data_IF_214827644223
#
_entry.id   IF_214827644223
#
_cell.length_a   1.000
_cell.length_b   1.000
_cell.length_c   1.000
_cell.angle_alpha   90.00
_cell.angle_beta   90.00
_cell.angle_gamma   90.00
#
_symmetry.space_group_name_H-M   'P 1'
#
loop_
_entity.id
_entity.type
_entity.pdbx_description
1 polymer ?
#
# COMPACT_ATOMS: atom_id res chain seq x y z
N UNK A 1 10.56 -1.09 -22.62
CA UNK A 1 9.59 -0.22 -22.30
C UNK A 1 8.50 -1.17 -21.79
N UNK A 2 8.10 -0.92 -19.85
CA UNK A 2 7.55 -1.62 -19.45
C UNK A 2 5.50 -1.16 -19.57
N UNK A 3 5.63 -2.00 -20.45
CA UNK A 3 3.87 -1.40 -21.06
C UNK A 3 2.95 -1.83 -20.12
N UNK A 4 2.15 -0.70 -19.79
CA UNK A 4 0.71 -0.81 -18.89
C UNK A 4 -0.24 -2.09 -19.05
N UNK A 5 -0.12 -2.50 -20.25
CA UNK A 5 -1.43 -3.44 -20.80
C UNK A 5 -0.57 -4.64 -20.55
N UNK A 6 0.58 -5.02 -20.19
CA UNK A 6 0.87 -6.28 -20.12
C UNK A 6 1.21 -6.70 -18.65
N UNK A 7 0.73 -7.62 -18.16
CA UNK A 7 1.41 -8.29 -16.86
C UNK A 7 2.95 -8.15 -16.91
N UNK A 8 3.13 -8.40 -15.98
CA UNK A 8 4.53 -8.90 -16.12
C UNK A 8 4.91 -10.58 -15.38
N UNK A 9 5.80 -11.47 -15.91
CA UNK A 9 6.18 -12.46 -15.81
C UNK A 9 6.18 -13.15 -14.15
N UNK A 10 6.68 -11.93 -13.47
CA UNK A 10 6.83 -12.03 -12.38
C UNK A 10 5.65 -12.12 -10.90
N UNK A 11 4.74 -11.62 -11.82
CA UNK A 11 3.30 -11.35 -11.38
C UNK A 11 2.28 -12.46 -12.01
N UNK A 12 2.75 -12.78 -12.87
CA UNK A 12 1.42 -13.85 -13.78
C UNK A 12 2.70 -15.38 -12.41
N UNK A 13 3.01 -15.08 -12.69
CA UNK A 13 4.09 -16.66 -12.14
C UNK A 13 3.06 -16.70 -9.95
N UNK A 14 3.11 -15.63 -9.72
CA UNK A 14 2.40 -15.58 -8.30
C UNK A 14 0.83 -15.82 -8.24
N UNK A 15 0.34 -15.18 -9.61
CA UNK A 15 -0.91 -15.12 -9.55
C UNK A 15 -1.96 -16.10 -10.05
N UNK A 16 -0.78 -17.05 -11.19
CA UNK A 16 -1.71 -17.82 -12.44
C UNK A 16 -1.39 -19.38 -12.18
N UNK A 17 0.04 -18.78 -11.41
CA UNK A 17 0.50 -20.57 -11.09
C UNK A 17 -0.15 -21.28 -10.16
N UNK A 18 -0.76 -21.90 -10.73
CA UNK A 18 -1.63 -23.00 -9.76
C UNK A 18 -0.46 -23.69 -9.06
N UNK A 19 0.04 -23.51 -8.18
CA UNK A 19 0.96 -23.75 -6.84
C UNK A 19 0.17 -24.24 -5.63
N UNK A 20 -0.28 -25.66 -5.56
CA UNK A 20 -1.01 -25.43 -3.98
C UNK A 20 0.13 -25.08 -3.01
N UNK A 21 -0.51 -24.59 -2.32
CA UNK A 21 0.36 -24.08 -1.16
C UNK A 21 0.14 -25.01 0.09
N UNK A 22 1.19 -26.09 -0.40
CA UNK A 22 1.24 -27.31 0.25
C UNK A 22 2.66 -26.90 1.18
N UNK A 23 2.78 -28.09 2.18
CA UNK A 23 3.63 -27.87 3.32
C UNK A 23 4.94 -27.38 2.95
N UNK A 24 5.60 -28.25 2.10
CA UNK A 24 6.81 -28.03 1.09
C UNK A 24 6.48 -26.37 0.70
N UNK A 25 6.04 -25.96 -0.15
CA UNK A 25 5.93 -24.62 -0.65
C UNK A 25 5.77 -23.71 0.62
N UNK A 26 5.24 -24.00 1.82
CA UNK A 26 5.25 -23.13 3.01
C UNK A 26 6.36 -23.05 3.73
N UNK A 27 7.27 -24.17 3.74
CA UNK A 27 8.24 -24.50 4.46
C UNK A 27 9.18 -23.08 3.97
N UNK A 28 9.40 -23.38 2.26
CA UNK A 28 10.21 -22.68 1.42
C UNK A 28 10.48 -20.94 1.44
N UNK A 29 8.49 -20.67 1.31
CA UNK A 29 8.65 -19.50 1.90
C UNK A 29 8.99 -18.78 3.09
N UNK A 30 8.88 -19.80 4.43
CA UNK A 30 9.15 -19.71 5.65
C UNK A 30 10.54 -19.24 5.80
N UNK A 31 11.25 -19.93 5.17
CA UNK A 31 13.03 -19.67 5.11
C UNK A 31 13.61 -18.71 4.70
N UNK A 32 12.73 -18.55 3.76
CA UNK A 32 12.72 -17.17 2.38
C UNK A 32 12.54 -15.73 3.70
N UNK A 33 11.57 -16.01 4.27
CA UNK A 33 11.05 -14.87 5.19
C UNK A 33 11.62 -14.57 6.65
N UNK A 34 12.17 -15.97 7.16
CA UNK A 34 13.25 -15.75 7.94
C UNK A 34 14.37 -14.76 8.16
N UNK A 35 14.79 -14.29 6.86
CA UNK A 35 15.87 -13.39 6.23
C UNK A 35 15.38 -11.85 6.69
N UNK A 36 13.92 -11.50 7.03
CA UNK A 36 13.74 -10.26 7.99
C UNK A 36 13.14 -9.96 8.63
N UNK A 37 14.38 -11.07 9.59
CA UNK A 37 13.82 -10.80 11.18
C UNK A 37 15.41 -10.63 11.63
N UNK A 38 15.31 -9.35 11.23
CA UNK A 38 16.68 -8.31 11.70
C UNK A 38 16.13 -7.42 12.95
N UNK A 39 17.28 -7.62 13.86
CA UNK A 39 17.41 -7.18 15.17
C UNK A 39 17.75 -5.20 15.19
N UNK A 40 18.71 -4.74 14.23
CA UNK A 40 19.09 -3.42 13.97
C UNK A 40 18.63 -3.42 12.19
N UNK A 41 17.50 -3.26 11.87
CA UNK A 41 17.07 -2.94 10.09
C UNK A 41 17.55 -1.78 9.94
N UNK A 42 17.79 -1.70 8.77
CA UNK A 42 17.57 -0.20 8.05
C UNK A 42 16.21 0.29 8.01
N UNK A 43 15.07 -0.43 7.08
CA UNK A 43 14.14 -0.70 6.47
C UNK A 43 12.77 -1.82 7.52
N UNK A 44 11.82 -1.18 7.76
CA UNK A 44 10.71 -1.76 8.56
C UNK A 44 9.50 -1.50 7.42
N UNK A 45 9.62 -3.09 6.65
CA UNK A 45 8.11 -3.08 5.97
C UNK A 45 6.53 -3.46 6.84
N UNK A 46 5.97 -2.72 6.76
CA UNK A 46 5.00 -3.09 7.75
C UNK A 46 3.54 -3.22 6.67
N UNK A 47 2.93 -4.38 7.29
CA UNK A 47 1.74 -5.00 6.53
C UNK A 47 0.41 -5.55 7.46
N UNK A 48 -0.31 -4.36 7.81
CA UNK A 48 -1.66 -4.35 8.35
C UNK A 48 -2.33 -6.06 7.44
N UNK A 49 -2.88 -6.44 8.46
CA UNK A 49 -3.52 -8.00 7.80
C UNK A 49 -5.08 -8.09 8.34
N UNK A 50 -6.34 -8.26 7.94
CA UNK A 50 -7.69 -8.12 8.55
C UNK A 50 -8.55 -9.40 7.16
N UNK A 51 -8.23 -10.28 8.14
CA UNK A 51 -9.60 -11.47 7.46
C UNK A 51 -8.92 -11.67 6.30
N UNK A 52 -7.43 -11.72 5.76
CA UNK A 52 -7.01 -12.43 4.43
C UNK A 52 -7.14 -13.58 4.06
N UNK A 53 -7.04 -14.53 5.21
CA UNK A 53 -6.36 -15.78 5.27
C UNK A 53 -5.59 -16.11 3.89
N UNK A 54 -5.85 -17.25 3.37
CA UNK A 54 -4.30 -17.70 2.56
C UNK A 54 -4.11 -16.76 1.61
N UNK A 55 -4.73 -15.49 1.18
CA UNK A 55 -4.61 -14.35 -0.05
C UNK A 55 -3.70 -14.05 0.38
N UNK A 56 -3.08 -13.71 2.04
CA UNK A 56 -1.78 -12.85 2.62
C UNK A 56 -0.22 -13.93 1.61
N UNK A 57 -0.26 -14.58 1.24
CA UNK A 57 0.56 -15.75 1.13
C UNK A 57 1.23 -15.44 -0.22
N UNK A 58 0.46 -14.75 -1.02
CA UNK A 58 0.71 -14.05 -2.15
C UNK A 58 1.93 -12.88 -2.19
N UNK A 59 1.46 -11.99 -1.26
CA UNK A 59 1.70 -10.64 -0.71
C UNK A 59 3.15 -10.96 -0.08
N UNK A 60 3.37 -12.00 1.07
CA UNK A 60 5.00 -12.41 1.74
C UNK A 60 5.27 -12.93 0.48
N UNK A 61 5.03 -13.75 -0.27
CA UNK A 61 5.91 -14.29 -0.85
C UNK A 61 6.60 -13.40 -2.18
N UNK A 62 5.68 -12.16 -2.48
CA UNK A 62 6.43 -11.24 -3.05
C UNK A 62 7.13 -10.16 -2.61
N UNK A 63 6.95 -10.28 -1.25
CA UNK A 63 7.89 -9.55 -0.34
C UNK A 63 8.90 -10.19 0.14
N UNK A 64 9.01 -11.65 0.33
CA UNK A 64 10.33 -12.89 0.33
C UNK A 64 11.26 -12.60 -0.43
N UNK A 65 10.34 -12.13 -1.85
CA UNK A 65 11.73 -12.25 -3.04
C UNK A 65 12.33 -11.03 -3.58
N UNK A 66 12.36 -9.87 -2.75
CA UNK A 66 12.67 -8.86 -2.17
C UNK A 66 14.35 -9.28 -2.50
N UNK A 67 15.06 -8.18 -3.73
CA UNK A 67 16.73 -8.26 -3.63
C UNK A 67 17.42 -6.41 -3.53
N UNK A 68 18.02 -6.82 -2.19
CA UNK A 68 18.39 -5.33 -1.37
C UNK A 68 19.80 -5.62 -0.59
N UNK A 69 20.43 -4.85 -0.21
CA UNK A 69 21.81 -4.67 0.68
C UNK A 69 21.33 -4.46 1.76
N UNK A 70 20.21 -4.01 2.13
CA UNK A 70 19.83 -3.15 3.05
C UNK A 70 19.18 -4.19 4.04
N UNK A 71 19.68 -4.11 5.04
CA UNK A 71 19.22 -4.91 6.61
C UNK A 71 16.97 -4.65 6.78
N UNK A 72 15.96 -5.61 6.47
CA UNK A 72 14.91 -5.35 6.62
C UNK A 72 14.04 -6.03 7.61
N UNK A 73 13.30 -5.68 8.38
CA UNK A 73 12.44 -6.45 9.11
C UNK A 73 10.28 -6.14 8.53
N UNK A 74 10.35 -7.62 8.94
CA UNK A 74 8.86 -7.39 8.52
C UNK A 74 7.87 -7.34 9.35
N UNK A 75 7.08 -6.82 9.69
CA UNK A 75 5.89 -6.40 10.70
C UNK A 75 4.89 -6.98 10.15
N UNK A 76 4.02 -7.53 10.36
CA UNK A 76 2.82 -8.30 10.19
C UNK A 76 1.69 -7.50 11.35
N UNK A 77 0.83 -6.74 11.11
CA UNK A 77 -0.59 -6.43 12.20
C UNK A 77 -1.50 -7.29 12.04
N UNK A 78 -2.09 -8.15 12.52
CA UNK A 78 -3.25 -8.90 12.98
C UNK A 78 -4.09 -7.77 13.43
N UNK A 79 -4.88 -7.20 12.70
CA UNK A 79 -5.68 -6.62 13.13
C UNK A 79 -7.23 -6.96 13.54
N UNK A 80 -6.98 -7.80 14.44
CA UNK A 80 -8.22 -8.59 15.02
C UNK A 80 -9.43 -9.41 13.93
N UNK A 81 -8.10 -10.35 12.91
CA UNK A 81 -8.88 -11.78 12.43
C UNK A 81 -9.96 -12.38 13.05
N UNK A 82 -10.72 -12.60 12.23
CA UNK A 82 -11.67 -13.92 12.89
C UNK A 82 -11.96 -15.07 11.86
N UNK A 83 -11.09 -15.01 10.87
CA UNK A 83 -10.54 -16.08 10.00
C UNK A 83 -9.18 -16.50 10.30
N UNK A 84 -9.10 -18.13 9.42
CA UNK A 84 -7.65 -18.43 9.58
C UNK A 84 -6.51 -17.71 9.25
N UNK A 85 -6.47 -16.15 9.24
CA UNK A 85 -5.34 -15.38 9.12
C UNK A 85 -4.20 -15.61 9.76
N UNK A 86 -4.19 -15.41 11.24
CA UNK A 86 -3.35 -15.64 12.19
C UNK A 86 -2.73 -17.49 12.07
N UNK A 87 -3.68 -18.26 12.02
CA UNK A 87 -2.94 -19.88 11.44
C UNK A 87 -1.94 -20.30 10.71
N UNK A 88 -2.65 -19.15 9.05
CA UNK A 88 -1.49 -19.14 8.22
C UNK A 88 0.23 -18.16 8.18
N UNK A 89 -0.04 -17.09 9.19
CA UNK A 89 1.22 -15.99 9.62
C UNK A 89 1.80 -17.24 10.73
N UNK A 90 1.36 -18.03 11.30
CA UNK A 90 2.31 -18.89 12.78
C UNK A 90 2.43 -20.30 11.58
N UNK A 91 2.18 -20.79 10.69
CA UNK A 91 2.27 -21.44 9.94
C UNK A 91 3.64 -21.45 8.84
N UNK A 92 4.05 -19.90 8.70
CA UNK A 92 5.04 -19.07 8.38
C UNK A 92 6.22 -18.91 8.83
N UNK A 93 5.99 -18.84 10.06
CA UNK A 93 6.97 -18.60 10.99
C UNK A 93 7.12 -16.88 11.16
N UNK A 94 5.67 -16.14 11.00
CA UNK A 94 6.08 -14.78 11.01
C UNK A 94 5.26 -14.32 12.44
N UNK A 95 6.52 -13.41 12.66
CA UNK A 95 6.47 -12.82 14.09
C UNK A 95 4.96 -11.54 13.74
N UNK A 96 3.90 -12.02 14.09
CA UNK A 96 3.01 -10.92 13.91
C UNK A 96 2.54 -10.35 14.89
N UNK A 97 2.35 -8.88 15.20
CA UNK A 97 1.57 -8.38 16.03
C UNK A 97 0.12 -7.96 16.02
N UNK A 98 -0.80 -8.72 16.81
CA UNK A 98 -1.88 -8.27 17.49
C UNK A 98 -2.30 -6.95 17.52
N UNK A 99 -3.30 -6.49 16.81
CA UNK A 99 -4.11 -4.96 17.51
C UNK A 99 -5.80 -5.17 17.86
N UNK A 100 -5.99 -5.01 18.66
CA UNK A 100 -7.90 -5.49 19.09
C UNK A 100 -8.58 -4.90 18.39
N UNK A 101 -8.06 -3.20 18.26
CA UNK A 101 -9.01 -2.17 18.03
C UNK A 101 -9.32 -2.28 16.45
N UNK A 102 -10.02 -2.98 15.98
CA UNK A 102 -10.54 -2.72 14.89
C UNK A 102 -10.69 -1.64 13.94
N UNK A 103 -9.54 -1.54 12.56
CA UNK A 103 -9.34 -0.38 11.98
C UNK A 103 -8.26 -0.26 11.21
N UNK A 104 -8.12 -0.14 10.29
CA UNK A 104 -6.66 0.27 9.14
C UNK A 104 -5.47 1.50 10.11
N UNK A 105 -6.33 2.06 10.36
CA UNK A 105 -5.39 3.06 11.45
C UNK A 105 -4.80 2.60 12.77
N UNK A 106 -5.52 2.28 13.21
CA UNK A 106 -5.02 1.25 14.45
C UNK A 106 -3.49 0.41 13.84
N UNK A 107 -4.20 -0.46 12.99
CA UNK A 107 -2.80 -1.97 12.39
C UNK A 107 -1.57 -0.49 12.59
N UNK A 108 -1.56 0.10 11.40
CA UNK A 108 -1.04 1.09 10.90
C UNK A 108 -0.16 1.62 11.79
N UNK A 109 -0.89 2.25 13.12
CA UNK A 109 -0.11 3.09 13.92
C UNK A 109 1.07 2.05 14.94
N UNK A 110 0.29 0.95 14.83
CA UNK A 110 0.75 -0.30 15.92
C UNK A 110 2.00 -0.76 15.37
N UNK A 111 1.95 -0.78 13.83
CA UNK A 111 3.06 -1.17 13.01
C UNK A 111 4.40 -0.31 13.13
N UNK A 112 3.59 1.11 12.92
CA UNK A 112 4.55 2.33 13.23
C UNK A 112 5.66 2.31 14.56
N UNK A 113 4.62 2.50 15.66
CA UNK A 113 5.27 2.22 16.64
C UNK A 113 6.78 1.11 16.99
N UNK A 114 6.19 0.02 16.64
CA UNK A 114 7.20 -1.06 16.58
C UNK A 114 8.46 -1.60 15.66
N UNK A 115 8.46 -0.23 14.61
CA UNK A 115 9.27 0.01 13.85
C UNK A 115 10.47 0.26 14.15
N UNK A 116 11.51 -0.36 13.82
CA UNK A 116 12.76 -0.40 14.19
C UNK A 116 13.49 0.47 13.01
N UNK A 117 13.34 0.16 11.89
CA UNK A 117 14.06 1.15 10.45
C UNK A 117 14.17 2.10 10.47
N UNK A 118 15.06 2.82 10.06
CA UNK A 118 15.24 4.25 9.57
C UNK A 118 14.05 4.55 8.77
N UNK A 119 13.82 3.68 7.70
CA UNK A 119 12.66 4.16 6.83
C UNK A 119 11.40 2.97 6.89
N UNK A 120 10.63 3.41 7.13
CA UNK A 120 9.47 2.68 7.25
C UNK A 120 8.72 2.46 5.55
N UNK A 121 8.35 1.50 5.35
CA UNK A 121 7.46 0.92 4.07
C UNK A 121 6.23 0.55 4.38
N UNK A 122 4.89 1.08 4.38
CA UNK A 122 3.72 0.85 4.15
C UNK A 122 3.17 -0.13 2.71
N UNK A 123 2.71 -1.47 2.83
CA UNK A 123 2.35 -2.35 2.56
C UNK A 123 0.99 -3.08 2.59
N UNK A 124 0.39 -3.39 1.96
CA UNK A 124 -1.28 -3.81 1.40
C UNK A 124 -1.03 -5.60 1.56
N UNK A 125 -2.14 -6.00 2.57
CA UNK A 125 -2.07 -8.06 2.24
C UNK A 125 -1.95 -8.52 1.19
N UNK A 126 -2.95 -7.83 0.19
CA UNK A 126 -3.39 -8.13 -1.00
C UNK A 126 -2.83 -7.12 -2.44
N UNK A 127 -1.66 -7.07 -2.26
CA UNK A 127 -0.69 -6.64 -3.32
C UNK A 127 0.38 -6.67 -3.85
N UNK A 128 1.41 -7.16 -4.46
CA UNK A 128 2.50 -7.40 -4.99
C UNK A 128 3.25 -6.19 -5.51
N UNK A 129 4.67 -6.70 -4.32
CA UNK A 129 5.77 -6.08 -4.56
C UNK A 129 6.65 -6.69 -5.02
N UNK A 130 7.61 -5.76 -6.69
CA UNK A 130 8.39 -6.12 -7.26
C UNK A 130 9.98 -6.50 -6.43
N UNK A 131 10.73 -7.03 -6.87
CA UNK A 131 12.04 -7.28 -6.01
C UNK A 131 12.58 -6.40 -5.89
N UNK A 132 13.16 -5.28 -6.43
CA UNK A 132 13.71 -3.65 -6.04
C UNK A 132 12.51 -2.82 -5.95
N UNK A 133 11.54 -3.01 -5.19
CA UNK A 133 10.65 -2.12 -4.51
C UNK A 133 11.54 -1.52 -3.33
N UNK A 134 11.92 -2.35 -2.43
CA UNK A 134 12.57 -1.29 -1.36
C UNK A 134 13.98 -0.86 -1.70
N UNK A 135 14.89 -1.11 -2.41
CA UNK A 135 16.27 -0.36 -2.77
C UNK A 135 15.53 1.09 -3.86
N UNK A 136 14.44 1.22 -4.58
CA UNK A 136 13.90 2.31 -5.23
C UNK A 136 13.12 3.13 -4.60
N UNK A 137 12.28 2.41 -3.36
CA UNK A 137 11.92 3.10 -2.69
C UNK A 137 12.26 4.13 -1.66
N UNK A 138 13.72 3.12 -1.22
CA UNK A 138 14.72 3.72 -0.11
C UNK A 138 15.63 4.95 -0.87
N UNK A 139 16.45 4.94 -1.82
CA UNK A 139 16.81 5.92 -2.53
C UNK A 139 16.00 6.85 -3.04
N UNK A 140 14.81 6.96 -3.16
CA UNK A 140 14.29 7.82 -3.44
C UNK A 140 13.79 8.46 -2.19
N UNK A 141 13.52 8.43 -0.88
CA UNK A 141 13.54 8.61 0.44
C UNK A 141 15.28 9.10 0.81
N UNK A 142 16.28 9.04 0.31
CA UNK A 142 17.33 9.61 0.62
C UNK A 142 17.86 10.79 -0.19
N UNK A 143 16.91 11.33 -1.20
CA UNK A 143 17.07 12.47 -1.94
C UNK A 143 16.84 13.64 -0.53
N UNK A 144 17.81 14.91 -0.99
CA UNK A 144 17.86 16.08 -0.14
C UNK A 144 16.16 16.54 -0.03
N UNK A 145 16.08 16.85 1.68
CA UNK A 145 14.57 17.09 2.05
C UNK A 145 13.01 15.98 1.60
N UNK A 146 13.47 15.05 1.39
CA UNK A 146 12.36 13.85 1.01
C UNK A 146 12.33 13.27 2.14
N UNK A 147 10.66 13.44 2.73
CA UNK A 147 10.69 12.65 4.10
C UNK A 147 9.47 11.93 3.94
N UNK A 148 8.82 11.97 2.59
CA UNK A 148 7.73 10.91 2.49
C UNK A 148 7.61 10.25 0.80
N UNK A 149 7.81 9.49 0.27
CA UNK A 149 8.10 8.62 -1.07
C UNK A 149 6.88 8.21 -1.12
N UNK A 150 5.95 7.97 -2.48
CA UNK A 150 5.21 6.95 -3.02
C UNK A 150 5.47 6.69 -4.49
N UNK A 151 4.76 5.24 -4.76
CA UNK A 151 5.30 4.67 -6.25
C UNK A 151 3.59 4.64 -6.79
N UNK A 152 3.41 4.14 -7.85
CA UNK A 152 2.97 3.53 -9.21
C UNK A 152 2.07 2.26 -8.53
N UNK A 153 1.05 2.02 -8.73
CA UNK A 153 0.32 0.73 -8.91
C UNK A 153 -0.03 0.42 -10.23
N UNK A 154 -0.15 -1.05 -10.49
CA UNK A 154 -1.34 -1.66 -11.34
C UNK A 154 -2.44 -2.58 -11.32
N UNK A 155 -3.16 -2.62 -11.80
CA UNK A 155 -4.76 -3.73 -10.97
C UNK A 155 -3.62 -4.64 -11.72
N UNK A 156 -4.27 -6.11 -11.09
CA UNK A 156 -4.19 -7.16 -10.97
C UNK A 156 -5.15 -7.60 -11.86
N UNK A 157 -5.32 -8.82 -13.39
CA UNK A 157 -6.40 -9.19 -13.59
C UNK A 157 -6.99 -9.56 -12.62
N UNK A 158 -8.45 -9.62 -12.83
CA UNK A 158 -9.30 -10.28 -11.93
C UNK A 158 -10.75 -9.80 -12.43
N UNK A 159 -11.79 -11.16 -11.87
CA UNK A 159 -13.12 -10.69 -11.94
C UNK A 159 -13.76 -10.68 -13.48
N UNK A 160 -13.07 -10.79 -14.24
CA UNK A 160 -13.70 -10.89 -15.88
C UNK A 160 -13.11 -9.30 -16.52
N UNK A 161 -12.11 -8.49 -15.37
CA UNK A 161 -11.59 -7.25 -15.74
C UNK A 161 -10.07 -7.74 -16.64
N UNK A 162 -10.05 -7.27 -17.73
CA UNK A 162 -8.95 -7.79 -18.82
C UNK A 162 -7.65 -6.34 -18.41
N UNK A 163 -6.50 -7.01 -18.65
CA UNK A 163 -5.24 -5.80 -18.22
C UNK A 163 -5.54 -4.38 -19.27
N UNK A 164 -5.85 -4.60 -20.23
CA UNK A 164 -6.04 -3.68 -21.19
C UNK A 164 -7.07 -2.73 -20.39
N UNK A 165 -8.39 -3.29 -20.30
CA UNK A 165 -9.68 -2.68 -19.21
C UNK A 165 -9.02 -1.42 -18.57
N UNK A 166 -8.16 -2.49 -17.45
CA UNK A 166 -7.74 -1.87 -16.09
C UNK A 166 -6.51 -0.46 -16.69
N UNK A 167 -5.33 -1.13 -17.47
CA UNK A 167 -4.51 -0.34 -18.12
C UNK A 167 -5.44 0.77 -18.45
N UNK A 168 -6.59 1.17 -19.53
CA UNK A 168 -7.01 2.45 -19.62
C UNK A 168 -7.84 3.30 -18.35
N UNK A 169 -8.37 2.66 -17.51
CA UNK A 169 -8.41 2.73 -16.08
C UNK A 169 -7.38 3.82 -15.48
N UNK A 170 -6.30 2.98 -15.21
CA UNK A 170 -5.07 3.44 -15.17
C UNK A 170 -4.40 4.74 -15.57
N UNK A 171 -4.48 4.77 -16.76
CA UNK A 171 -4.14 5.94 -17.47
C UNK A 171 -5.03 7.19 -17.51
N UNK A 172 -6.30 7.13 -17.18
CA UNK A 172 -6.98 7.81 -16.31
C UNK A 172 -6.86 8.33 -15.71
N UNK A 173 -6.75 7.50 -14.19
CA UNK A 173 -5.95 8.30 -13.30
C UNK A 173 -4.65 8.44 -12.72
N UNK A 174 -3.86 8.52 -14.13
CA UNK A 174 -2.51 8.75 -13.96
C UNK A 174 -2.68 10.42 -14.28
N UNK A 175 -3.64 10.83 -14.86
CA UNK A 175 -4.07 12.15 -15.33
C UNK A 175 -4.41 12.89 -13.87
N UNK A 176 -5.14 11.96 -13.37
CA UNK A 176 -5.56 12.84 -12.01
C UNK A 176 -4.28 13.06 -11.06
N UNK A 177 -3.64 11.94 -11.10
CA UNK A 177 -2.50 11.84 -10.43
C UNK A 177 -1.63 13.26 -10.58
N UNK A 178 -1.20 13.78 -11.82
CA UNK A 178 -0.88 14.61 -12.11
C UNK A 178 -1.13 16.35 -11.79
N UNK A 179 -2.56 16.32 -12.30
CA UNK A 179 -3.28 17.43 -11.83
C UNK A 179 -2.78 17.80 -9.96
N UNK A 180 -3.00 16.91 -9.21
CA UNK A 180 -2.89 16.70 -7.88
C UNK A 180 -1.74 17.21 -7.24
N UNK A 181 -0.77 16.60 -8.23
CA UNK A 181 0.54 16.92 -7.61
C UNK A 181 1.19 18.16 -7.33
N UNK A 182 0.67 19.38 -7.85
CA UNK A 182 1.09 20.71 -8.00
C UNK A 182 0.25 21.68 -6.52
N UNK A 183 -0.89 20.63 -5.90
CA UNK A 183 -1.14 21.73 -4.76
C UNK A 183 -1.11 20.31 -3.72
N UNK A 184 -2.18 19.35 -4.08
CA UNK A 184 -2.42 18.61 -2.95
C UNK A 184 -1.61 16.84 -3.59
N UNK A 185 -0.35 16.92 -3.56
CA UNK A 185 0.41 15.43 -3.99
C UNK A 185 0.03 14.86 -2.47
N UNK A 186 -0.09 14.79 -1.59
CA UNK A 186 -0.63 14.33 -0.21
C UNK A 186 -1.76 13.20 -0.75
N UNK A 187 -2.49 13.47 -1.45
CA UNK A 187 -3.63 12.98 -2.29
C UNK A 187 -3.40 11.54 -2.60
N UNK A 188 -2.18 11.86 -3.16
CA UNK A 188 -1.86 10.43 -4.16
C UNK A 188 -1.18 9.55 -3.34
N UNK A 189 -0.97 9.32 -2.23
CA UNK A 189 -0.68 8.86 -1.29
C UNK A 189 -1.39 8.13 -0.96
N UNK A 190 -1.21 6.43 -1.27
CA UNK A 190 -2.24 5.53 -0.61
C UNK A 190 -1.72 4.17 -0.17
N UNK A 191 -1.93 3.91 0.92
CA UNK A 191 -1.28 2.49 1.99
C UNK A 191 -0.70 1.64 1.48
N UNK A 192 -0.67 1.12 0.75
CA UNK A 192 -0.26 0.16 -0.16
C UNK A 192 0.85 -0.04 -0.76
N UNK A 193 1.22 1.82 -1.08
CA UNK A 193 2.51 1.64 -1.65
C UNK A 193 3.44 3.41 -1.48
N UNK A 194 3.50 3.16 -0.14
CA UNK A 194 4.48 5.02 -0.03
C UNK A 194 4.93 4.21 1.66
N UNK A 195 6.29 5.54 1.03
CA UNK A 195 7.13 5.14 2.47
C UNK A 195 7.43 6.65 3.27
N UNK A 196 8.08 6.29 4.47
CA UNK A 196 8.80 7.91 5.02
C UNK A 196 9.77 7.77 5.78
N UNK A 197 10.41 8.61 6.03
CA UNK A 197 11.50 8.56 7.56
C UNK A 197 10.87 8.48 9.12
N UNK A 198 10.94 6.89 9.52
CA UNK A 198 10.38 6.30 10.54
C UNK A 198 10.41 7.49 12.10
N UNK A 199 11.36 8.15 11.92
CA UNK A 199 11.55 9.46 13.23
C UNK A 199 10.61 10.30 12.90
N UNK A 200 10.25 10.87 11.19
CA UNK A 200 9.52 12.04 11.36
C UNK A 200 7.86 11.35 11.41
N UNK A 201 7.37 10.28 11.10
CA UNK A 201 6.47 9.56 10.95
C UNK A 201 5.88 9.64 12.85
N UNK A 202 7.26 9.14 13.62
CA UNK A 202 6.75 9.12 14.93
C UNK A 202 6.44 10.62 15.52
N UNK A 203 7.43 11.41 15.09
CA UNK A 203 7.17 12.95 15.61
C UNK A 203 5.70 13.35 15.17
N UNK A 204 5.44 13.00 14.16
CA UNK A 204 4.11 13.50 13.67
C UNK A 204 2.22 12.70 14.24
N UNK A 205 2.74 12.53 15.00
CA UNK A 205 1.66 10.94 15.58
C UNK A 205 1.07 10.57 14.51
N UNK A 206 1.72 9.60 13.64
CA UNK A 206 2.04 8.89 12.84
C UNK A 206 0.47 8.80 12.06
N UNK A 207 -0.16 7.33 12.31
CA UNK A 207 -1.40 7.62 11.78
C UNK A 207 -2.82 7.36 12.55
N UNK A 208 -2.24 8.03 13.66
CA UNK A 208 -3.35 8.66 15.02
C UNK A 208 -4.54 9.99 13.95
N UNK A 209 -5.91 9.44 14.32
CA UNK A 209 -7.03 9.97 13.37
C UNK A 209 -8.06 10.05 14.60
N UNK A 210 -9.06 10.85 14.77
CA UNK A 210 -9.78 11.61 15.59
C UNK A 210 -10.89 10.34 15.28
N UNK A 211 -11.74 10.50 14.30
CA UNK A 211 -12.55 9.13 13.27
C UNK A 211 -11.83 8.61 12.41
N UNK A 212 -11.15 7.29 13.17
CA UNK A 212 -10.34 6.19 12.26
C UNK A 212 -11.93 5.32 11.72
N UNK A 213 -11.56 4.75 10.29
CA UNK A 213 -12.13 3.72 9.76
C UNK A 213 -12.24 2.70 9.94
N UNK A 214 -13.12 2.21 10.64
CA UNK A 214 -13.77 0.80 10.78
C UNK A 214 -14.32 0.35 9.61
N UNK A 215 -13.44 -1.41 9.21
CA UNK A 215 -14.25 -2.05 8.37
C UNK A 215 -15.93 -2.21 8.65
N UNK A 216 -16.00 -1.85 7.29
CA UNK A 216 -17.40 -1.95 6.73
C UNK A 216 -18.06 -0.96 7.17
N UNK A 217 -17.75 0.28 7.72
CA UNK A 217 -18.51 1.64 7.84
C UNK A 217 -18.15 3.07 6.66
N UNK A 218 -17.73 2.57 5.73
CA UNK A 218 -17.18 2.84 4.00
C UNK A 218 -18.74 4.01 3.43
N UNK A 219 -20.01 4.15 4.29
CA UNK A 219 -21.16 4.89 4.21
C UNK A 219 -21.57 6.30 4.85
N UNK A 220 -20.74 7.20 3.71
CA UNK A 220 -21.55 8.48 4.18
C UNK A 220 -20.19 9.16 4.37
N UNK A 221 -18.87 9.25 4.16
CA UNK A 221 -17.95 10.22 4.40
C UNK A 221 -17.59 11.11 3.21
N UNK A 222 -18.19 12.07 2.49
CA UNK A 222 -17.81 12.86 1.25
C UNK A 222 -16.59 13.42 1.12
N UNK A 223 -15.74 13.56 2.29
CA UNK A 223 -14.49 14.23 2.36
C UNK A 223 -13.11 13.13 2.38
N UNK A 224 -12.75 12.44 0.97
CA UNK A 224 -11.94 11.58 1.10
C UNK A 224 -11.03 12.08 1.65
N UNK A 225 -10.24 12.68 2.18
CA UNK A 225 -9.20 13.17 2.74
C UNK A 225 -8.93 13.24 4.14
N UNK A 226 -10.19 13.52 4.71
CA UNK A 226 -10.37 13.42 6.03
C UNK A 226 -10.46 11.81 6.77
N UNK A 227 -10.44 11.12 5.89
CA UNK A 227 -11.30 9.86 6.23
C UNK A 227 -10.29 8.74 5.97
N UNK A 228 -8.74 8.96 5.50
CA UNK A 228 -7.60 8.29 4.23
C UNK A 228 -6.32 8.36 5.67
N UNK A 229 -6.34 7.24 6.33
CA UNK A 229 -4.93 7.81 7.14
C UNK A 229 -3.59 7.43 6.27
N UNK A 230 -3.56 6.92 5.42
CA UNK A 230 -2.21 7.26 4.54
C UNK A 230 -2.53 8.53 3.80
N UNK A 231 -3.40 9.53 3.19
CA UNK A 231 -3.72 10.74 2.95
C UNK A 231 -3.08 11.45 4.48
N UNK A 232 -3.65 11.15 5.13
CA UNK A 232 -3.79 11.96 6.53
C UNK A 232 -2.01 12.01 7.21
N UNK A 233 -0.99 10.87 7.36
CA UNK A 233 0.17 10.91 7.30
C UNK A 233 1.13 11.95 6.27
N UNK A 234 0.60 11.72 5.00
CA UNK A 234 1.39 12.13 4.09
C UNK A 234 1.04 14.17 3.81
N UNK A 235 -0.48 14.17 4.90
CA UNK A 235 0.01 15.96 5.28
C UNK A 235 0.21 16.35 6.01
N UNK A 236 0.24 15.49 7.60
CA UNK A 236 1.71 15.95 8.24
C UNK A 236 3.17 15.91 8.18
N UNK A 237 3.12 14.74 7.17
CA UNK A 237 4.24 15.14 6.65
C UNK A 237 5.01 15.56 5.79
N UNK A 238 4.18 16.54 5.36
CA UNK A 238 4.77 17.42 4.07
C UNK A 238 4.90 18.58 5.07
N UNK A 239 4.04 19.08 6.26
CA UNK A 239 4.76 19.83 6.78
C UNK A 239 6.02 19.85 7.30
N UNK A 240 6.75 18.87 7.94
CA UNK A 240 8.09 18.57 7.54
C UNK A 240 9.09 18.53 6.86
N UNK A 241 8.72 18.39 5.45
CA UNK A 241 9.51 18.55 3.94
C UNK A 241 8.52 17.64 2.80
N UNK A 242 9.83 17.45 1.53
CA UNK A 242 8.51 17.10 0.50
C UNK A 242 7.97 15.78 0.39
N UNK A 243 6.91 15.71 -0.15
CA UNK A 243 6.30 14.09 -0.84
C UNK A 243 7.24 14.35 -1.92
N UNK A 244 7.48 12.68 -2.36
CA UNK A 244 7.64 12.73 -3.78
C UNK A 244 7.17 11.10 -4.36
N UNK A 245 6.57 11.52 -5.63
CA UNK A 245 7.00 10.28 -6.65
C UNK A 245 7.58 9.70 -6.80
N UNK A 246 7.88 8.17 -7.19
CA UNK A 246 9.26 7.49 -7.60
C UNK A 246 8.31 7.23 -8.99
N UNK A 247 8.92 7.53 -9.84
CA UNK A 247 8.45 6.96 -11.07
C UNK A 247 8.91 5.53 -11.76
N UNK A 248 9.77 5.23 -11.42
CA UNK A 248 10.72 3.57 -11.58
C UNK A 248 9.79 3.26 -10.80
N UNK A 249 9.48 1.77 -12.49
CA UNK A 249 8.65 -0.06 -12.69
C UNK A 249 9.28 -0.44 -11.53
N UNK A 250 10.29 -0.38 -11.23
CA UNK A 250 10.72 -1.31 -9.56
C UNK A 250 10.19 -0.48 -8.67
N UNK A 251 9.38 0.16 -8.58
CA UNK A 251 8.22 0.64 -7.30
C UNK A 251 7.10 0.59 -7.40
N UNK A 252 6.71 -0.53 -9.07
CA UNK A 252 4.91 -0.24 -9.25
C UNK A 252 4.67 -1.56 -8.55
N UNK A 253 4.00 -1.43 -7.88
CA UNK A 253 3.35 -2.46 -6.99
C UNK A 253 1.89 -2.78 -7.92
N UNK A 254 1.73 -4.45 -7.50
CA UNK A 254 0.08 -4.81 -8.66
C UNK A 254 -0.69 -4.80 -6.84
N UNK A 255 -2.14 -4.51 -7.18
CA UNK A 255 -2.76 -4.89 -6.66
C UNK A 255 -4.49 -5.19 -6.94
N UNK A 256 -4.76 -6.14 -5.72
CA UNK A 256 -5.95 -6.65 -6.20
C UNK A 256 -7.26 -5.43 -6.52
N UNK A 257 -7.97 -5.11 -7.49
CA UNK A 257 -8.95 -4.47 -7.84
C UNK A 257 -10.27 -4.72 -6.89
N UNK A 258 -10.17 -5.24 -5.65
CA UNK A 258 -11.46 -5.29 -4.83
C UNK A 258 -12.07 -4.08 -4.52
N UNK A 259 -12.14 -3.26 -4.34
CA UNK A 259 -12.26 -1.83 -4.19
C UNK A 259 -13.60 -1.02 -5.42
N UNK A 260 -12.61 -1.35 -6.75
CA UNK A 260 -13.39 -1.39 -8.17
C UNK A 260 -15.02 -2.06 -8.14
N UNK A 261 -14.48 -3.36 -7.59
CA UNK A 261 -15.61 -4.32 -7.34
C UNK A 261 -16.96 -4.02 -6.43
N UNK A 262 -16.52 -3.38 -5.90
CA UNK A 262 -17.70 -3.15 -4.45
C UNK A 262 -18.65 -1.53 -5.79
N UNK A 263 -18.21 -1.15 -6.47
CA UNK A 263 -19.08 -0.27 -7.25
C UNK A 263 -19.84 -1.18 -8.12
N UNK A 264 -20.00 -2.13 -8.62
CA UNK A 264 -20.52 -2.81 -9.70
C UNK A 264 -20.24 -3.07 -10.68
N UNK A 265 -19.63 -2.18 -11.33
CA UNK A 265 -18.69 -2.35 -12.50
C UNK A 265 -17.84 -1.32 -12.61
N UNK A 266 -16.84 -1.24 -13.34
CA UNK A 266 -15.38 -0.17 -13.94
C UNK A 266 -15.99 0.95 -13.98
N UNK A 267 -17.09 0.67 -14.87
CA UNK A 267 -17.82 2.37 -15.43
C UNK A 267 -18.47 2.68 -14.70
N UNK A 268 -18.92 2.50 -13.77
CA UNK A 268 -19.50 3.26 -12.66
C UNK A 268 -18.73 3.92 -11.42
N UNK A 269 -17.96 2.86 -11.47
CA UNK A 269 -16.55 3.25 -11.07
C UNK A 269 -15.22 4.92 -11.41
N UNK A 270 -15.34 4.69 -12.69
CA UNK A 270 -15.02 6.09 -13.07
C UNK A 270 -15.85 7.00 -13.72
N UNK A 271 -17.23 6.45 -13.70
CA UNK A 271 -18.60 8.12 -13.68
C UNK A 271 -17.94 8.36 -11.97
N UNK A 272 -18.13 7.79 -10.87
CA UNK A 272 -18.13 8.14 -9.69
C UNK A 272 -16.95 9.32 -9.31
N UNK A 273 -15.79 8.61 -9.72
CA UNK A 273 -14.34 8.86 -9.44
C UNK A 273 -14.74 10.31 -10.48
N UNK A 274 -15.03 10.23 -11.80
CA UNK A 274 -15.29 11.69 -12.37
C UNK A 274 -15.98 12.64 -11.71
N UNK A 275 -17.02 12.83 -11.52
CA UNK A 275 -17.84 13.43 -10.97
C UNK A 275 -17.26 13.83 -9.59
N UNK A 276 -17.00 13.18 -8.80
CA UNK A 276 -15.96 13.54 -7.53
C UNK A 276 -14.90 14.61 -8.04
N UNK A 277 -14.09 14.19 -8.87
CA UNK A 277 -13.27 15.17 -8.79
C UNK A 277 -13.41 16.33 -10.26
N UNK A 278 -14.31 16.26 -11.01
CA UNK A 278 -14.42 17.10 -11.59
C UNK A 278 -15.23 18.10 -10.51
N UNK A 279 -15.40 18.25 -9.76
CA UNK A 279 -16.03 19.38 -8.51
C UNK A 279 -15.14 19.68 -8.09
N UNK A 280 -14.04 19.25 -7.48
CA UNK A 280 -12.68 19.33 -7.27
C UNK A 280 -11.44 19.58 -8.07
N UNK A 281 -11.62 19.87 -9.37
CA UNK A 281 -10.64 20.54 -10.42
C UNK A 281 -9.70 21.51 -9.87
N UNK A 282 -11.03 22.49 -9.82
CA UNK A 282 -10.78 23.67 -8.79
C UNK A 282 -10.01 24.06 -7.69
N UNK A 283 -10.19 22.79 -6.57
CA UNK A 283 -9.27 22.64 -5.36
C UNK A 283 -8.27 22.70 -6.08
N UNK A 284 -7.78 21.54 -7.57
CA UNK A 284 -6.67 20.94 -7.51
C UNK A 284 -5.84 21.80 -7.99
N UNK A 285 -6.47 22.69 -9.35
CA UNK A 285 -5.60 23.79 -9.98
C UNK A 285 -5.30 25.08 -9.32
N UNK A 286 -6.48 25.67 -8.57
CA UNK A 286 -6.05 26.91 -7.63
C UNK A 286 -6.12 27.09 -6.05
N UNK A 287 -5.94 25.63 -5.50
CA UNK A 287 -6.11 25.20 -3.79
C UNK A 287 -7.08 26.12 -3.14
N UNK A 288 -8.47 25.96 -3.90
CA UNK A 288 -9.85 26.85 -2.99
C UNK A 288 -10.44 25.64 -3.01
N UNK A 289 -10.55 25.77 -1.28
CA UNK A 289 -11.74 25.03 -0.97
C UNK A 289 -12.88 25.55 -1.27
N UNK A 290 -13.68 24.22 -2.06
CA UNK A 290 -15.19 24.88 -2.76
C UNK A 290 -16.07 25.00 -1.28
N UNK A 291 -16.80 25.96 -0.42
CA UNK A 291 -17.69 25.33 0.09
C UNK A 291 -18.54 24.15 0.14
N UNK A 292 -19.12 23.12 1.03
CA UNK A 292 -19.84 22.03 0.17
C UNK A 292 -21.25 23.01 0.45
#
# INVERSE_FOLDING_TARGET
>A
MNNIFKTPKWVKDLVWNKREYDENYLQELAERLAGFREDKPDVSIVIPVWNEGSNVIRTLDSVSRTRTALKCELIVVNNNSTDNTQEVLDKLGIYSIFEPRQGIAFARQRGLDSAKGKYHLCADADTLYPPKWVDTMVTSLDEADTVCVYGRYSFIPSFGYSRITLGLYEMLASVMIRLRKRKREFVNVLGFNFGFVTGYGKMSHGFEMEKPRVFENNEGSTDYVSASEDGMMALKLKDIGRIKMTKSYDARVWTMPRRLMKDGSLLRAVVKRIGFHGRRVTEYGFGIKLSN
#
